data_IF_597004376913
#
_entry.id   IF_597004376913
#
_cell.length_a   1.000
_cell.length_b   1.000
_cell.length_c   1.000
_cell.angle_alpha   90.00
_cell.angle_beta   90.00
_cell.angle_gamma   90.00
#
_symmetry.space_group_name_H-M   'P 1'
#
loop_
_entity.id
_entity.type
_entity.pdbx_description
1 polymer ?
#
# COMPACT_ATOMS: atom_id res chain seq x y z
N UNK A 1 12.49 -0.58 -19.93
CA UNK A 1 11.61 -1.95 -19.77
C UNK A 1 10.50 -1.84 -19.98
N UNK A 2 9.34 -0.71 -18.76
CA UNK A 2 8.18 -0.38 -19.12
C UNK A 2 7.34 0.01 -20.48
N UNK A 3 8.07 0.63 -20.99
CA UNK A 3 7.66 1.17 -22.18
C UNK A 3 8.36 0.37 -23.28
N UNK A 4 8.94 -0.73 -23.33
CA UNK A 4 8.77 -1.58 -24.21
C UNK A 4 8.17 -2.75 -24.36
N UNK A 5 7.33 -2.79 -23.10
CA UNK A 5 6.07 -3.55 -22.91
C UNK A 5 4.71 -3.21 -22.64
N UNK A 6 4.55 -1.90 -22.88
CA UNK A 6 3.33 -0.97 -22.59
C UNK A 6 2.25 -0.91 -24.13
N UNK A 7 0.94 -0.50 -24.27
CA UNK A 7 0.49 -0.01 -25.56
C UNK A 7 1.06 1.24 -25.72
N UNK A 8 1.24 2.15 -26.75
CA UNK A 8 1.65 3.06 -27.06
C UNK A 8 2.20 3.98 -26.35
N UNK A 9 3.31 3.96 -25.83
CA UNK A 9 3.56 4.44 -25.00
C UNK A 9 4.02 6.02 -25.06
N UNK A 10 3.42 7.05 -23.83
CA UNK A 10 3.22 8.22 -23.99
C UNK A 10 4.44 8.78 -23.02
N UNK A 11 5.66 8.78 -23.85
CA UNK A 11 6.73 9.68 -22.02
C UNK A 11 6.67 10.94 -22.28
N UNK A 12 6.61 11.52 -20.78
CA UNK A 12 6.54 12.63 -20.90
C UNK A 12 7.63 13.02 -19.27
N UNK A 13 8.51 13.77 -19.32
CA UNK A 13 9.22 14.62 -17.99
C UNK A 13 8.53 15.83 -18.26
N UNK A 14 7.71 16.90 -18.37
CA UNK A 14 6.84 18.39 -18.40
C UNK A 14 5.93 18.26 -19.16
N UNK A 15 5.08 17.36 -19.56
CA UNK A 15 3.72 17.89 -20.49
C UNK A 15 2.83 18.94 -19.85
N UNK A 16 2.68 19.94 -20.42
CA UNK A 16 1.27 20.84 -19.61
C UNK A 16 0.11 19.56 -19.50
N UNK A 17 -0.71 19.85 -18.25
CA UNK A 17 -2.23 18.81 -18.39
C UNK A 17 -3.28 19.14 -19.47
N UNK A 18 -3.22 20.14 -20.54
CA UNK A 18 -3.57 20.28 -21.38
C UNK A 18 -3.49 19.76 -22.84
N UNK A 19 -2.03 19.44 -22.73
CA UNK A 19 -1.53 18.62 -23.58
C UNK A 19 -1.60 16.89 -22.99
N UNK A 20 -1.62 16.64 -21.83
CA UNK A 20 -1.88 15.34 -21.72
C UNK A 20 -3.39 14.70 -21.84
N UNK A 21 -4.54 15.73 -21.47
CA UNK A 21 -5.97 15.37 -21.19
C UNK A 21 -5.94 15.48 -23.09
N UNK A 22 -5.64 16.05 -23.84
CA UNK A 22 -5.75 15.71 -25.47
C UNK A 22 -5.04 14.31 -26.11
N UNK A 23 -3.88 13.65 -25.02
CA UNK A 23 -3.27 12.48 -25.69
C UNK A 23 -3.71 11.30 -25.34
N UNK A 24 -4.94 11.66 -24.23
CA UNK A 24 -5.22 10.05 -24.28
C UNK A 24 -6.26 9.65 -24.84
N UNK A 25 -7.27 10.52 -25.80
CA UNK A 25 -8.27 10.01 -26.83
C UNK A 25 -9.15 9.29 -26.34
N UNK A 26 -9.83 8.37 -27.20
CA UNK A 26 -11.45 7.87 -26.61
C UNK A 26 -11.23 6.16 -25.95
N UNK A 27 -10.81 5.61 -27.45
CA UNK A 27 -10.85 4.30 -27.55
C UNK A 27 -9.54 3.33 -27.03
N UNK A 28 -8.80 3.65 -27.64
CA UNK A 28 -7.09 3.04 -27.24
C UNK A 28 -5.96 3.82 -26.31
N UNK A 29 -6.61 4.22 -25.11
CA UNK A 29 -5.58 5.62 -24.74
C UNK A 29 -4.09 4.61 -24.84
N UNK A 30 -2.93 5.91 -25.01
CA UNK A 30 -1.92 5.64 -24.87
C UNK A 30 -1.38 5.19 -23.22
N UNK A 31 -0.64 4.40 -23.16
CA UNK A 31 -0.17 4.29 -21.15
C UNK A 31 0.90 5.61 -21.15
N UNK A 32 0.57 6.47 -20.47
CA UNK A 32 1.05 7.32 -19.53
C UNK A 32 2.19 7.07 -18.98
N UNK A 33 3.36 7.49 -19.52
CA UNK A 33 5.00 7.19 -18.78
C UNK A 33 5.46 8.25 -18.05
N UNK A 34 5.73 8.42 -16.95
CA UNK A 34 5.54 9.68 -15.96
C UNK A 34 7.23 9.28 -15.35
N UNK A 35 8.05 10.22 -15.49
CA UNK A 35 9.46 9.92 -14.80
C UNK A 35 9.61 11.17 -13.95
N UNK A 36 10.35 10.97 -12.69
CA UNK A 36 10.52 11.98 -11.69
C UNK A 36 9.04 12.39 -11.40
N UNK A 37 8.09 11.71 -11.24
CA UNK A 37 7.42 12.04 -10.70
C UNK A 37 6.65 12.80 -9.74
N UNK A 38 8.21 12.32 -8.36
CA UNK A 38 8.32 13.24 -7.22
C UNK A 38 8.41 15.25 -7.20
N UNK A 39 9.04 14.97 -8.58
CA UNK A 39 8.98 16.55 -8.62
C UNK A 39 7.61 17.57 -9.16
N UNK A 40 6.85 16.84 -9.54
CA UNK A 40 5.50 17.44 -9.87
C UNK A 40 4.67 17.13 -8.99
N UNK A 41 4.87 15.91 -8.06
CA UNK A 41 3.84 15.89 -6.77
C UNK A 41 4.41 16.08 -5.64
N UNK A 42 5.18 16.52 -5.18
CA UNK A 42 6.81 16.66 -3.82
C UNK A 42 6.39 18.37 -3.81
N UNK A 43 6.52 18.51 -2.32
CA UNK A 43 6.69 19.84 -1.77
C UNK A 43 5.69 20.82 -2.48
N UNK A 44 6.15 22.09 -2.48
CA UNK A 44 5.10 23.75 -3.08
C UNK A 44 4.58 23.52 -4.30
N UNK A 45 5.08 22.00 -5.13
CA UNK A 45 4.43 22.25 -6.79
C UNK A 45 3.41 21.08 -6.44
N UNK A 46 3.13 20.30 -5.62
CA UNK A 46 1.66 19.39 -5.39
C UNK A 46 0.16 20.09 -5.86
N UNK A 47 0.66 21.60 -4.92
CA UNK A 47 -1.08 22.44 -5.16
C UNK A 47 -0.89 23.33 -6.85
N UNK A 48 0.36 23.04 -7.19
CA UNK A 48 0.21 23.62 -8.28
C UNK A 48 -0.11 22.77 -9.78
N UNK A 49 -0.26 21.37 -9.47
CA UNK A 49 -0.38 20.28 -10.45
C UNK A 49 -1.76 19.64 -9.80
N UNK A 50 -2.79 19.84 -9.28
CA UNK A 50 -4.08 19.79 -8.55
C UNK A 50 -5.04 18.98 -9.80
N UNK A 51 -4.67 19.65 -10.90
CA UNK A 51 -5.59 19.36 -12.40
C UNK A 51 -4.77 17.82 -12.75
N UNK A 52 -3.75 17.85 -12.79
CA UNK A 52 -3.13 16.39 -13.20
C UNK A 52 -3.24 15.29 -12.31
N UNK A 53 -3.00 15.53 -10.56
CA UNK A 53 -3.71 14.59 -9.94
C UNK A 53 -4.93 14.13 -10.32
N UNK A 54 -5.69 15.27 -10.35
CA UNK A 54 -7.84 15.14 -10.72
C UNK A 54 -7.33 13.84 -11.93
N UNK A 55 -6.76 14.46 -13.13
CA UNK A 55 -6.94 13.59 -13.86
C UNK A 55 -6.14 11.88 -13.54
N UNK A 56 -5.56 11.86 -13.06
CA UNK A 56 -4.74 10.62 -12.62
C UNK A 56 -5.73 9.84 -12.04
N UNK A 57 -6.43 10.46 -10.78
CA UNK A 57 -7.48 10.03 -9.95
C UNK A 57 -8.91 9.50 -10.71
N UNK A 58 -9.29 10.35 -12.00
CA UNK A 58 -10.73 10.16 -12.47
C UNK A 58 -10.01 9.17 -13.24
N UNK A 59 -8.46 8.92 -14.31
CA UNK A 59 -8.49 8.09 -15.02
C UNK A 59 -8.18 6.57 -14.70
N UNK A 60 -8.49 6.06 -13.10
CA UNK A 60 -8.59 4.39 -12.52
C UNK A 60 -9.70 3.68 -13.36
N UNK A 61 -10.59 5.43 -13.66
CA UNK A 61 -12.04 4.06 -14.57
C UNK A 61 -12.76 4.69 -15.65
N UNK A 62 -12.82 3.80 -16.15
CA UNK A 62 -13.74 4.69 -17.63
C UNK A 62 -15.01 5.78 -16.93
N UNK A 63 -15.09 6.21 -17.84
CA UNK A 63 -16.46 7.19 -18.18
C UNK A 63 -16.29 8.31 -17.33
N UNK A 64 -15.46 8.60 -16.43
CA UNK A 64 -14.67 9.82 -15.77
C UNK A 64 -14.95 10.75 -16.61
N UNK A 65 -14.98 11.13 -17.27
CA UNK A 65 -14.80 12.82 -18.03
C UNK A 65 -14.50 13.76 -17.39
N UNK A 66 -13.12 14.25 -18.02
CA UNK A 66 -13.17 16.07 -17.22
C UNK A 66 -14.00 16.76 -18.16
N UNK A 67 -15.20 17.17 -17.47
CA UNK A 67 -16.13 18.53 -18.10
C UNK A 67 -15.21 20.03 -17.91
N UNK A 68 -14.95 20.51 -19.04
CA UNK A 68 -14.39 21.71 -19.38
C UNK A 68 -15.32 22.65 -19.93
N UNK A 69 -15.41 23.94 -19.55
CA UNK A 69 -16.20 25.48 -20.73
C UNK A 69 -15.37 25.49 -21.25
N UNK A 70 -15.62 25.55 -23.21
CA UNK A 70 -14.98 26.28 -23.98
C UNK A 70 -15.23 27.52 -24.16
N UNK A 71 -14.41 28.50 -23.67
CA UNK A 71 -15.26 29.94 -24.28
C UNK A 71 -15.43 30.15 -25.48
N UNK A 72 -14.69 29.79 -26.24
CA UNK A 72 -14.90 30.07 -27.77
C UNK A 72 -15.74 29.52 -28.49
N UNK A 73 -15.87 28.22 -28.33
CA UNK A 73 -17.59 27.42 -28.76
C UNK A 73 -18.85 27.83 -27.91
N UNK A 74 -18.40 28.36 -27.16
CA UNK A 74 -19.88 28.65 -25.66
C UNK A 74 -20.10 27.05 -25.45
N UNK A 75 -19.27 26.38 -25.00
CA UNK A 75 -19.65 24.48 -24.85
C UNK A 75 -19.26 23.71 -23.91
N UNK A 76 -19.38 22.42 -23.62
CA UNK A 76 -19.23 21.66 -22.71
C UNK A 76 -18.30 20.76 -23.55
N UNK A 77 -16.90 20.82 -23.33
CA UNK A 77 -15.91 20.03 -23.60
C UNK A 77 -15.66 18.92 -23.15
N UNK A 78 -16.28 17.27 -22.84
CA UNK A 78 -16.09 16.15 -22.19
C UNK A 78 -15.11 15.57 -23.17
N UNK A 79 -14.10 16.09 -21.75
CA UNK A 79 -12.25 14.97 -22.19
C UNK A 79 -11.93 13.64 -21.27
N UNK A 80 -11.84 12.83 -21.93
CA UNK A 80 -11.70 11.60 -21.61
C UNK A 80 -10.44 11.56 -20.89
N UNK A 81 -10.63 10.45 -19.51
CA UNK A 81 -9.39 10.71 -18.93
C UNK A 81 -8.91 9.12 -18.71
N UNK A 82 -9.16 8.39 -18.87
CA UNK A 82 -8.79 6.70 -18.50
C UNK A 82 -7.66 6.61 -19.09
N UNK A 83 -6.31 6.78 -18.80
CA UNK A 83 -5.41 5.86 -19.20
C UNK A 83 -4.60 5.22 -18.24
N UNK A 84 -3.99 3.96 -18.85
CA UNK A 84 -2.84 3.03 -17.83
C UNK A 84 -2.06 4.06 -17.53
N UNK A 85 -1.36 4.43 -16.15
CA UNK A 85 -0.37 5.01 -16.05
C UNK A 85 0.27 4.22 -14.95
N UNK A 86 2.22 4.95 -15.62
CA UNK A 86 3.50 3.79 -14.45
C UNK A 86 4.08 5.28 -14.58
N UNK A 87 3.74 5.73 -12.42
CA UNK A 87 4.54 6.59 -12.35
C UNK A 87 5.74 6.33 -11.89
N UNK A 88 7.73 7.26 -12.11
CA UNK A 88 8.18 6.68 -11.09
C UNK A 88 8.63 7.60 -10.53
N UNK A 89 9.47 7.87 -9.59
CA UNK A 89 9.96 9.22 -8.65
C UNK A 89 9.77 8.08 -7.11
N UNK A 90 10.70 9.57 -6.56
CA UNK A 90 11.61 9.31 -5.23
C UNK A 90 10.34 9.62 -4.19
N UNK A 91 10.73 8.60 -3.17
CA UNK A 91 9.34 8.65 -1.60
C UNK A 91 7.82 8.46 -2.43
N UNK A 92 6.94 9.01 -1.14
CA UNK A 92 5.54 8.61 -1.61
C UNK A 92 4.86 9.92 -2.48
N UNK A 93 4.06 9.33 -3.35
CA UNK A 93 3.35 10.04 -3.88
C UNK A 93 1.75 10.57 -3.23
N UNK A 94 1.16 11.27 -3.74
CA UNK A 94 -0.41 11.68 -2.84
C UNK A 94 -1.02 10.45 -2.40
N UNK A 95 -1.63 10.24 -1.04
CA UNK A 95 -2.58 9.38 -0.78
C UNK A 95 -3.47 8.52 -1.82
N UNK A 96 -4.48 9.63 -2.69
CA UNK A 96 -5.21 9.41 -3.58
C UNK A 96 -4.67 8.92 -4.83
N UNK A 97 -3.39 8.88 -5.11
CA UNK A 97 -2.93 8.20 -6.20
C UNK A 97 -2.70 6.92 -5.90
N UNK A 98 -1.85 6.56 -4.72
CA UNK A 98 -1.34 5.32 -4.45
C UNK A 98 -2.39 4.36 -3.98
N UNK A 99 -3.71 4.84 -3.10
CA UNK A 99 -4.83 4.28 -3.06
C UNK A 99 -5.38 3.56 -4.34
N UNK A 100 -4.91 4.22 -5.67
CA UNK A 100 -5.65 3.58 -6.92
C UNK A 100 -4.82 2.84 -7.94
N UNK A 101 -3.13 1.89 -7.12
CA UNK A 101 -1.78 1.92 -7.97
C UNK A 101 -1.08 1.05 -7.61
N UNK A 102 -0.53 0.08 -7.86
CA UNK A 102 0.10 -0.80 -8.05
C UNK A 102 1.22 -0.38 -7.15
N UNK A 103 1.53 -0.28 -5.78
CA UNK A 103 2.57 0.47 -5.45
C UNK A 103 4.17 -0.83 -5.62
N UNK A 104 5.19 -0.28 -6.64
CA UNK A 104 6.56 -0.91 -6.72
C UNK A 104 7.58 -0.68 -5.83
N UNK A 105 8.25 -0.89 -4.46
CA UNK A 105 9.22 0.03 -4.14
C UNK A 105 10.22 -1.11 -4.74
N UNK A 106 11.40 0.11 -5.47
CA UNK A 106 12.47 -0.65 -5.63
C UNK A 106 13.57 -0.31 -4.78
N UNK A 107 14.73 -0.88 -4.25
CA UNK A 107 15.58 -0.63 -3.42
C UNK A 107 16.78 -1.06 -4.23
N UNK A 108 17.55 0.25 -3.51
CA UNK A 108 19.31 0.36 -4.35
C UNK A 108 19.99 -1.19 -4.06
N UNK A 109 20.78 -1.85 -4.74
CA UNK A 109 21.55 -2.78 -5.09
C UNK A 109 22.21 -2.82 -3.88
N UNK A 110 22.43 -3.99 -3.23
CA UNK A 110 23.22 -4.28 -1.96
C UNK A 110 24.62 -4.41 -2.52
N UNK A 111 25.39 -4.41 -2.23
CA UNK A 111 27.27 -5.29 -2.33
C UNK A 111 27.34 -6.74 -2.72
N UNK A 112 27.67 -6.85 -3.95
CA UNK A 112 27.66 -7.81 -4.21
C UNK A 112 26.53 -7.95 -5.14
N UNK A 113 25.12 -7.71 -5.03
CA UNK A 113 24.15 -7.46 -6.04
C UNK A 113 24.57 -7.32 -7.62
N UNK A 114 24.70 -7.85 -8.63
CA UNK A 114 25.03 -8.01 -9.96
C UNK A 114 23.59 -7.83 -11.02
N UNK A 115 23.10 -6.85 -11.15
CA UNK A 115 22.23 -6.93 -12.00
C UNK A 115 22.71 -5.94 -14.14
N UNK A 116 21.98 -6.98 -14.65
CA UNK A 116 22.49 -7.38 -15.85
C UNK A 116 21.84 -4.98 -16.64
N UNK A 117 22.69 -4.83 -17.37
CA UNK A 117 22.16 -3.32 -17.50
C UNK A 117 21.07 -3.41 -18.88
N UNK A 118 20.05 -2.73 -18.72
CA UNK A 118 19.42 -2.93 -19.69
C UNK A 118 19.44 -1.61 -20.47
N UNK A 119 19.87 -1.71 -21.83
CA UNK A 119 20.27 -1.59 -23.09
C UNK A 119 19.30 -1.39 -23.88
N UNK A 120 18.36 -0.09 -24.07
CA UNK A 120 17.22 0.08 -25.05
C UNK A 120 17.61 -0.50 -26.71
N UNK A 121 18.68 -0.50 -27.12
CA UNK A 121 18.51 -1.35 -28.53
C UNK A 121 19.05 -2.16 -28.62
N UNK A 122 19.17 -2.82 -27.29
CA UNK A 122 19.19 -4.58 -27.48
C UNK A 122 18.06 -5.39 -27.04
N UNK A 123 18.13 -5.02 -25.81
CA UNK A 123 16.77 -5.24 -24.90
C UNK A 123 15.19 -4.91 -25.29
N UNK A 124 15.44 -3.70 -26.07
CA UNK A 124 13.74 -3.14 -26.32
C UNK A 124 12.91 -4.39 -27.55
N UNK A 125 13.40 -4.59 -28.70
CA UNK A 125 13.07 -5.28 -29.84
C UNK A 125 12.30 -7.03 -29.09
N UNK A 126 13.05 -7.31 -27.89
CA UNK A 126 12.31 -8.60 -27.95
C UNK A 126 11.29 -8.34 -26.37
N UNK A 127 11.32 -7.00 -26.21
CA UNK A 127 10.00 -6.88 -25.32
C UNK A 127 8.95 -6.45 -26.19
N UNK A 128 9.29 -6.04 -27.17
CA UNK A 128 8.39 -5.70 -27.79
C UNK A 128 7.70 -6.56 -28.84
N UNK A 129 8.05 -7.76 -29.44
CA UNK A 129 7.92 -8.43 -29.40
C UNK A 129 6.99 -9.47 -28.82
N UNK A 130 7.22 -9.78 -27.26
CA UNK A 130 6.81 -10.25 -25.92
C UNK A 130 5.32 -9.28 -25.79
N UNK A 131 5.34 -8.02 -26.26
CA UNK A 131 4.02 -7.58 -26.16
C UNK A 131 3.04 -7.74 -26.89
N UNK A 132 3.28 -7.69 -28.47
CA UNK A 132 2.78 -8.16 -29.40
C UNK A 132 1.92 -9.56 -29.29
N UNK A 133 2.91 -10.35 -28.69
CA UNK A 133 2.12 -11.82 -28.55
C UNK A 133 1.54 -12.13 -27.44
N UNK A 134 1.71 -10.89 -26.25
CA UNK A 134 0.46 -10.90 -25.88
C UNK A 134 -0.55 -10.44 -25.83
N UNK A 135 -0.34 -9.09 -26.31
CA UNK A 135 -1.73 -8.47 -26.56
C UNK A 135 -2.51 -9.51 -27.65
N UNK A 136 -1.44 -10.27 -28.56
CA UNK A 136 -2.55 -11.11 -29.86
C UNK A 136 -3.40 -12.19 -28.71
N UNK A 137 -2.65 -13.10 -27.70
CA UNK A 137 -3.00 -13.56 -26.75
C UNK A 137 -4.51 -13.23 -25.91
N UNK A 138 -4.24 -12.09 -25.30
CA UNK A 138 -5.33 -11.50 -24.93
C UNK A 138 -6.06 -10.92 -25.59
N UNK A 139 -6.04 -10.84 -26.97
CA UNK A 139 -7.24 -10.34 -27.76
C UNK A 139 -8.17 -11.37 -28.20
N UNK A 140 -8.11 -12.60 -27.54
CA UNK A 140 -8.55 -13.62 -28.00
C UNK A 140 -9.65 -13.82 -26.89
N UNK A 141 -9.50 -13.39 -25.58
CA UNK A 141 -9.92 -13.47 -24.52
C UNK A 141 -10.56 -12.45 -23.50
N UNK A 142 -10.78 -11.17 -24.46
CA UNK A 142 -11.23 -9.75 -24.00
C UNK A 142 -12.08 -10.08 -23.00
N UNK A 143 -12.93 -11.30 -24.16
CA UNK A 143 -14.69 -11.03 -23.96
C UNK A 143 -15.08 -12.28 -22.41
N UNK A 144 -13.86 -13.21 -22.24
CA UNK A 144 -14.03 -13.70 -20.98
C UNK A 144 -13.34 -13.04 -19.76
N UNK A 145 -11.82 -12.13 -20.36
CA UNK A 145 -11.58 -11.25 -19.21
C UNK A 145 -12.84 -10.06 -18.64
N UNK A 146 -13.53 -9.46 -19.43
CA UNK A 146 -14.61 -8.60 -19.23
C UNK A 146 -15.60 -8.92 -18.18
N UNK A 147 -16.06 -10.30 -18.23
CA UNK A 147 -16.76 -11.03 -17.22
C UNK A 147 -15.99 -11.55 -15.98
N UNK A 148 -15.11 -11.96 -15.91
CA UNK A 148 -14.39 -12.39 -14.73
C UNK A 148 -14.25 -11.12 -13.95
N UNK A 149 -14.69 -12.23 -12.66
CA UNK A 149 -15.03 -11.96 -11.12
C UNK A 149 -13.91 -12.94 -10.48
N UNK A 150 -12.51 -12.66 -10.66
CA UNK A 150 -11.79 -13.60 -9.79
C UNK A 150 -12.10 -12.85 -8.37
N UNK A 151 -11.92 -14.19 -7.36
CA UNK A 151 -11.54 -14.36 -5.86
C UNK A 151 -10.48 -13.21 -5.43
N UNK A 152 -10.47 -12.28 -4.57
CA UNK A 152 -9.78 -11.29 -4.56
C UNK A 152 -9.04 -11.04 -2.83
N UNK A 153 -7.39 -11.48 -2.26
CA UNK A 153 -7.38 -11.57 -1.00
C UNK A 153 -7.57 -10.18 0.01
N UNK A 154 -7.66 -9.12 -0.62
CA UNK A 154 -8.05 -7.84 -0.48
C UNK A 154 -9.76 -7.54 -0.67
N UNK A 155 -9.96 -6.29 -0.22
CA UNK A 155 -11.00 -5.44 -0.12
C UNK A 155 -10.81 -4.08 -1.03
N UNK A 156 -12.31 -3.19 -1.34
CA UNK A 156 -12.50 -1.59 -1.46
C UNK A 156 -11.17 -1.57 -2.77
N UNK A 157 -10.81 -0.54 -2.80
CA UNK A 157 -10.18 -0.04 -3.92
C UNK A 157 -8.73 -0.71 -4.41
N UNK A 158 -7.93 -1.58 -3.59
CA UNK A 158 -6.94 -2.66 -3.80
C UNK A 158 -7.40 -3.83 -4.41
N UNK A 159 -8.74 -4.11 -4.25
CA UNK A 159 -9.55 -5.13 -5.04
C UNK A 159 -9.82 -4.59 -6.46
N UNK A 160 -10.32 -3.61 -7.08
CA UNK A 160 -10.48 -2.64 -7.51
C UNK A 160 -9.01 -2.69 -8.75
N UNK A 161 -7.95 -2.12 -8.17
CA UNK A 161 -6.93 -2.04 -8.51
C UNK A 161 -5.87 -3.10 -9.20
N UNK A 162 -6.27 -4.14 -8.30
CA UNK A 162 -5.67 -5.95 -8.74
C UNK A 162 -6.41 -6.56 -9.41
N UNK A 163 -7.47 -6.71 -9.18
CA UNK A 163 -8.20 -7.41 -10.43
C UNK A 163 -8.34 -7.81 -11.61
N UNK A 164 -8.26 -6.56 -12.39
CA UNK A 164 -7.57 -7.22 -13.84
C UNK A 164 -5.99 -8.02 -13.63
N UNK A 165 -5.31 -7.59 -13.19
CA UNK A 165 -3.82 -8.18 -12.99
C UNK A 165 -4.51 -9.65 -12.47
N UNK A 166 -4.83 -10.03 -11.35
CA UNK A 166 -5.81 -11.37 -11.01
C UNK A 166 -6.23 -11.93 -12.06
N UNK A 167 -7.50 -11.36 -12.78
CA UNK A 167 -7.77 -11.89 -13.88
C UNK A 167 -7.41 -12.73 -14.89
N UNK A 168 -6.20 -11.63 -15.32
CA UNK A 168 -5.12 -12.33 -16.55
C UNK A 168 -4.18 -13.26 -16.27
N UNK A 169 -3.99 -13.87 -14.52
CA UNK A 169 -3.32 -14.63 -14.13
C UNK A 169 -3.72 -15.76 -13.78
N UNK A 170 -5.05 -15.49 -13.61
CA UNK A 170 -6.64 -16.87 -13.90
C UNK A 170 -6.32 -17.61 -14.81
N UNK A 171 -6.33 -16.75 -16.08
CA UNK A 171 -6.26 -17.09 -17.22
C UNK A 171 -4.95 -17.53 -17.65
N UNK A 172 -3.70 -17.18 -17.56
CA UNK A 172 -2.56 -17.47 -17.95
C UNK A 172 -2.57 -18.93 -16.73
N UNK A 173 -3.44 -18.99 -15.84
CA UNK A 173 -3.22 -20.51 -15.15
C UNK A 173 -1.69 -21.06 -14.21
N UNK A 174 -1.86 -22.14 -14.02
CA UNK A 174 -0.41 -22.91 -13.43
C UNK A 174 0.21 -22.24 -12.16
N UNK A 175 1.00 -22.21 -11.86
CA UNK A 175 1.28 -21.08 -10.91
C UNK A 175 1.17 -19.22 -10.66
N UNK A 176 0.20 -18.94 -11.64
CA UNK A 176 0.33 -17.76 -12.18
C UNK A 176 -0.92 -17.08 -11.26
N UNK A 177 -1.98 -17.94 -10.89
CA UNK A 177 -3.06 -17.79 -9.26
C UNK A 177 -2.47 -17.07 -8.59
N UNK A 178 -1.82 -18.25 -7.88
CA UNK A 178 -1.34 -17.95 -6.78
C UNK A 178 -0.46 -17.16 -6.40
N UNK A 179 0.57 -16.73 -7.70
CA UNK A 179 1.63 -15.52 -7.51
C UNK A 179 0.95 -14.78 -7.36
N UNK A 180 -0.25 -13.96 -8.52
CA UNK A 180 -0.47 -12.68 -8.29
C UNK A 180 -1.46 -12.58 -6.99
N UNK A 181 -1.98 -12.99 -6.38
CA UNK A 181 -2.85 -13.29 -5.05
C UNK A 181 -1.55 -13.21 -3.87
N UNK A 182 -0.65 -13.83 -3.87
CA UNK A 182 0.56 -13.75 -2.89
C UNK A 182 1.05 -11.93 -3.09
N UNK A 183 1.24 -11.22 -4.19
CA UNK A 183 2.12 -10.32 -4.69
C UNK A 183 0.80 -9.22 -3.89
N UNK A 184 -0.75 -9.64 -4.46
CA UNK A 184 -0.92 -8.65 -3.99
C UNK A 184 -1.15 -8.33 -1.99
N UNK A 185 -1.29 -9.72 -1.50
CA UNK A 185 -1.23 -9.61 -0.02
C UNK A 185 0.15 -9.04 0.53
N UNK A 186 1.32 -9.66 -0.49
CA UNK A 186 2.52 -8.90 0.26
C UNK A 186 2.83 -7.13 -0.09
N UNK A 187 2.25 -6.66 -1.04
CA UNK A 187 2.62 -5.37 -1.61
C UNK A 187 1.51 -4.19 -1.08
N UNK A 188 0.16 -5.03 -0.71
CA UNK A 188 -0.60 -4.39 0.09
C UNK A 188 0.03 -4.10 1.72
N UNK A 189 0.31 -5.36 2.04
CA UNK A 189 1.02 -5.39 3.77
C UNK A 189 1.98 -4.19 3.29
N UNK A 190 3.17 -4.16 2.57
CA UNK A 190 4.29 -3.20 2.51
C UNK A 190 3.86 -2.20 2.39
N UNK A 191 2.41 -1.69 1.93
CA UNK A 191 2.60 -0.23 2.05
C UNK A 191 1.82 -0.33 3.20
N UNK A 192 1.24 -0.51 4.00
CA UNK A 192 0.49 -0.43 5.33
C UNK A 192 1.69 -0.05 6.34
N UNK A 193 2.31 -0.96 5.88
CA UNK A 193 3.67 -0.26 7.03
C UNK A 193 4.45 0.02 6.83
N UNK A 194 4.43 1.29 5.62
CA UNK A 194 5.61 2.03 5.45
C UNK A 194 5.43 3.52 5.90
N UNK A 195 4.40 3.26 6.78
CA UNK A 195 4.20 4.17 7.96
C UNK A 195 3.40 5.45 8.15
N UNK A 196 2.56 5.27 7.41
CA UNK A 196 1.29 6.62 6.84
C UNK A 196 0.23 5.98 7.93
N UNK A 197 -0.41 5.29 7.38
CA UNK A 197 -1.96 4.21 8.01
C UNK A 197 -1.15 3.69 9.53
N UNK A 198 -0.62 3.16 9.76
CA UNK A 198 0.31 2.31 10.86
C UNK A 198 0.46 3.44 11.57
N UNK A 199 1.10 4.47 11.44
CA UNK A 199 1.30 5.63 12.42
C UNK A 199 0.64 6.36 12.84
N UNK A 200 -1.02 6.70 11.86
CA UNK A 200 -2.23 7.02 12.48
C UNK A 200 -3.13 6.21 13.08
N UNK A 201 -3.45 4.73 12.81
CA UNK A 201 -3.53 3.51 13.44
C UNK A 201 -2.95 3.47 15.09
N UNK A 202 -1.75 3.47 15.04
CA UNK A 202 -0.35 3.15 16.13
C UNK A 202 -0.95 4.59 16.88
N UNK A 203 -1.27 5.93 16.15
CA UNK A 203 -1.51 7.35 17.34
C UNK A 203 -2.79 6.86 17.86
N UNK A 204 -3.71 6.05 17.17
CA UNK A 204 -5.13 6.28 17.94
C UNK A 204 -5.07 4.98 19.04
N UNK A 205 -3.99 4.07 18.72
CA UNK A 205 -3.89 2.94 20.15
C UNK A 205 -2.97 3.63 21.12
N UNK A 206 -1.77 4.54 20.73
CA UNK A 206 -1.31 5.47 21.96
C UNK A 206 -2.24 6.30 22.12
N UNK A 207 -3.06 7.18 21.85
CA UNK A 207 -4.33 7.98 22.28
C UNK A 207 -4.88 7.69 23.33
N UNK A 208 -5.22 6.29 22.95
CA UNK A 208 -6.40 5.45 24.26
C UNK A 208 -5.32 5.39 25.08
N UNK A 209 -4.38 4.75 25.34
CA UNK A 209 -3.58 4.84 26.39
C UNK A 209 -3.02 5.80 26.53
N UNK A 210 -3.08 6.77 26.17
CA UNK A 210 -2.76 8.16 26.94
C UNK A 210 -4.08 8.98 27.79
N UNK A 211 -4.88 8.13 27.36
CA UNK A 211 -6.18 8.99 28.07
C UNK A 211 -6.67 7.70 28.87
N UNK A 212 -6.18 6.69 29.27
CA UNK A 212 -5.97 5.50 30.32
C UNK A 212 -4.79 6.01 31.80
N UNK A 213 -3.35 6.71 31.08
CA UNK A 213 -2.49 7.37 31.89
C UNK A 213 -2.86 8.38 32.43
N UNK A 214 -3.62 9.40 31.83
CA UNK A 214 -4.52 10.41 32.22
C UNK A 214 -5.70 10.41 33.50
N UNK A 215 -6.06 8.57 33.80
CA UNK A 215 -7.26 8.44 34.60
C UNK A 215 -8.83 8.67 33.63
N UNK A 216 -8.79 8.39 32.74
CA UNK A 216 -10.06 8.16 31.41
C UNK A 216 -10.98 9.56 31.59
N UNK A 217 -10.23 10.24 31.71
CA UNK A 217 -10.84 11.59 31.57
C UNK A 217 -12.55 11.93 30.51
N UNK A 218 -13.31 12.19 30.90
CA UNK A 218 -14.28 12.96 29.05
C UNK A 218 -13.70 13.62 28.50
N UNK A 219 -12.69 13.99 28.86
CA UNK A 219 -11.92 14.75 27.81
C UNK A 219 -10.48 15.81 28.31
N UNK A 220 -9.58 15.25 27.18
CA UNK A 220 -8.24 16.02 27.55
C UNK A 220 -7.40 17.03 26.80
N UNK A 221 -6.97 17.61 27.22
CA UNK A 221 -6.42 18.87 26.93
C UNK A 221 -5.15 18.52 25.72
N UNK A 222 -5.39 19.27 24.54
CA UNK A 222 -4.22 19.32 23.72
C UNK A 222 -2.52 19.09 24.39
N UNK A 223 -2.46 19.85 25.25
CA UNK A 223 -1.16 19.63 25.64
C UNK A 223 -0.88 18.42 26.86
N UNK A 224 -1.83 17.81 27.54
CA UNK A 224 -1.57 16.88 28.54
C UNK A 224 -1.49 16.01 27.51
N UNK A 225 -2.30 15.10 26.28
CA UNK A 225 -1.92 14.45 25.71
C UNK A 225 -0.53 14.41 25.05
N UNK A 226 -0.08 15.64 24.40
CA UNK A 226 1.12 15.35 23.93
C UNK A 226 2.83 15.32 24.97
N UNK A 227 2.30 16.14 26.35
CA UNK A 227 2.77 15.72 26.98
C UNK A 227 3.45 14.11 27.54
N UNK A 228 2.14 13.02 27.54
CA UNK A 228 1.78 11.60 27.35
C UNK A 228 2.57 10.94 26.59
N UNK A 229 2.06 11.01 24.54
CA UNK A 229 2.44 10.74 23.81
C UNK A 229 3.85 10.85 23.18
N UNK A 230 4.68 12.31 24.01
CA UNK A 230 6.12 12.60 23.50
C UNK A 230 7.25 11.89 24.67
N UNK A 231 6.65 11.50 26.05
CA UNK A 231 6.64 10.90 27.10
C UNK A 231 6.86 9.36 26.69
N UNK A 232 6.50 9.35 25.77
CA UNK A 232 6.62 7.30 25.66
C UNK A 232 8.31 6.75 24.75
N UNK A 233 8.69 6.88 25.76
CA UNK A 233 10.02 6.53 24.80
C UNK A 233 10.04 5.17 23.61
N UNK A 234 9.01 4.34 23.60
CA UNK A 234 9.07 3.57 23.39
C UNK A 234 8.05 3.74 21.96
N UNK A 235 7.45 4.86 21.89
CA UNK A 235 6.67 5.31 20.46
C UNK A 235 7.46 6.66 19.71
N UNK A 236 7.25 6.52 18.89
CA UNK A 236 7.85 7.00 17.95
C UNK A 236 7.70 8.84 17.85
N UNK A 237 6.95 9.23 18.73
CA UNK A 237 6.17 10.64 19.04
C UNK A 237 7.16 11.81 19.45
N UNK A 238 7.88 11.00 19.73
CA UNK A 238 9.35 12.42 20.90
C UNK A 238 10.14 12.34 18.95
N UNK A 239 10.66 11.28 18.68
CA UNK A 239 11.78 11.70 17.51
C UNK A 239 10.80 12.19 16.49
N UNK A 240 9.61 12.48 16.01
CA UNK A 240 8.85 12.94 14.92
C UNK A 240 9.22 14.68 14.71
N UNK A 241 10.16 15.40 15.42
CA UNK A 241 11.32 16.61 15.19
C UNK A 241 12.04 16.85 16.08
N UNK A 242 12.66 18.09 16.14
CA UNK A 242 13.41 18.78 16.92
C UNK A 242 12.27 19.13 18.39
N UNK A 243 10.79 18.94 18.03
CA UNK A 243 9.33 19.57 19.54
C UNK A 243 9.27 18.65 19.56
N UNK A 244 9.53 17.11 19.03
CA UNK A 244 8.76 16.10 18.94
C UNK A 244 7.19 15.65 18.15
N UNK A 245 6.51 15.31 18.35
CA UNK A 245 4.74 15.80 18.11
C UNK A 245 4.21 16.97 18.68
N UNK A 246 3.57 17.48 17.17
CA UNK A 246 3.22 18.87 17.97
C UNK A 246 1.80 18.77 17.77
N UNK A 247 1.27 19.87 18.09
CA UNK A 247 -0.42 20.26 17.85
C UNK A 247 -0.93 20.38 16.50
N UNK A 248 -0.29 20.79 15.84
CA UNK A 248 -0.33 20.67 14.30
C UNK A 248 -0.75 19.88 13.76
N UNK A 249 0.45 18.81 13.83
CA UNK A 249 1.06 17.35 13.44
C UNK A 249 0.24 16.38 13.88
N UNK A 250 -0.47 16.90 15.36
CA UNK A 250 -1.38 15.85 15.85
C UNK A 250 -3.00 15.34 15.42
N UNK A 251 -3.16 17.15 15.04
CA UNK A 251 -4.40 17.86 14.56
C UNK A 251 -4.30 17.15 13.37
N UNK A 252 -3.35 17.00 12.24
CA UNK A 252 -2.72 16.95 11.26
C UNK A 252 -3.30 15.37 11.04
N UNK A 253 -2.87 14.14 12.04
CA UNK A 253 -3.11 12.88 11.61
C UNK A 253 -4.52 12.50 12.17
N UNK A 254 -5.11 13.20 12.74
CA UNK A 254 -6.77 13.24 13.06
C UNK A 254 -7.87 13.43 12.19
N UNK A 255 -7.31 13.98 11.86
CA UNK A 255 -8.49 15.04 10.65
C UNK A 255 -9.05 13.86 9.80
N UNK A 256 -8.25 12.81 9.28
CA UNK A 256 -8.98 11.61 8.69
C UNK A 256 -9.77 10.76 8.97
N UNK A 257 -9.98 11.16 10.56
CA UNK A 257 -10.91 10.09 10.93
C UNK A 257 -12.01 10.85 11.79
N UNK A 258 -11.72 12.10 11.19
CA UNK A 258 -12.89 13.40 11.44
C UNK A 258 -12.58 13.96 12.89
N UNK A 259 -11.49 13.11 13.36
CA UNK A 259 -11.39 14.00 14.95
C UNK A 259 -10.82 15.34 14.58
N UNK A 260 -11.33 16.18 15.88
CA UNK A 260 -10.89 17.95 15.53
C UNK A 260 -10.92 18.00 17.23
N UNK A 261 -9.77 19.07 16.97
CA UNK A 261 -9.66 19.50 18.44
C UNK A 261 -10.91 20.32 18.40
N UNK A 262 -11.40 20.91 20.02
CA UNK A 262 -12.29 22.24 20.06
C UNK A 262 -11.97 22.61 21.37
N UNK A 263 -12.34 24.04 21.93
CA UNK A 263 -11.95 24.72 22.68
C UNK A 263 -12.67 23.89 23.93
N UNK A 264 -12.75 23.56 25.36
CA UNK A 264 -13.09 22.95 25.90
C UNK A 264 -12.90 23.19 27.25
N UNK A 265 -13.41 23.73 28.33
CA UNK A 265 -13.36 24.01 29.33
C UNK A 265 -12.90 23.07 30.41
N UNK A 266 -11.39 23.28 30.94
CA UNK A 266 -10.80 22.65 32.28
C UNK A 266 -11.16 22.87 33.44
N UNK A 267 -10.49 22.20 34.45
CA UNK A 267 -10.45 22.90 35.93
C UNK A 267 -9.98 23.87 36.02
N UNK A 268 -8.31 23.74 34.68
CA UNK A 268 -7.35 24.64 35.20
C UNK A 268 -7.52 25.94 33.68
N UNK A 269 -8.88 26.67 33.50
CA UNK A 269 -9.58 27.54 32.53
C UNK A 269 -9.52 26.71 31.29
N UNK A 270 -9.58 27.52 30.30
CA UNK A 270 -10.00 27.28 28.79
C UNK A 270 -8.85 26.68 27.51
N UNK A 271 -8.78 25.43 27.07
CA UNK A 271 -8.05 24.76 26.25
C UNK A 271 -8.35 24.57 25.25
N UNK A 272 -7.50 24.32 24.31
CA UNK A 272 -8.18 23.41 22.91
C UNK A 272 -7.55 21.79 23.51
N UNK A 273 -8.44 20.66 23.10
CA UNK A 273 -8.31 19.37 23.66
C UNK A 273 -9.25 18.67 22.62
N UNK A 274 -9.37 17.20 22.68
CA UNK A 274 -10.49 16.65 22.23
C UNK A 274 -11.19 16.16 23.47
N UNK A 275 -12.54 15.61 23.03
CA UNK A 275 -13.51 14.68 23.88
C UNK A 275 -12.97 13.57 23.66
N UNK A 276 -13.46 12.14 24.66
CA UNK A 276 -13.09 10.80 24.48
C UNK A 276 -14.10 10.51 23.71
N UNK A 277 -15.19 10.60 23.84
CA UNK A 277 -16.44 10.41 22.69
C UNK A 277 -15.81 10.34 21.46
N UNK A 278 -15.10 11.73 20.67
CA UNK A 278 -14.37 11.80 19.66
C UNK A 278 -14.16 10.66 19.35
N UNK A 279 -12.87 9.79 19.88
CA UNK A 279 -12.40 9.02 19.25
C UNK A 279 -13.10 7.16 19.57
N UNK A 280 -14.13 7.36 20.26
CA UNK A 280 -15.07 5.98 20.18
C UNK A 280 -15.54 4.99 18.97
N UNK A 281 -15.76 5.71 17.97
CA UNK A 281 -15.89 5.25 16.62
C UNK A 281 -14.38 4.82 15.85
N UNK A 282 -13.37 5.99 16.09
CA UNK A 282 -12.54 5.31 15.50
C UNK A 282 -11.61 4.13 16.01
N UNK A 283 -11.64 4.21 17.88
CA UNK A 283 -10.96 3.07 18.21
C UNK A 283 -11.90 1.52 17.99
N UNK A 284 -13.19 1.69 17.93
CA UNK A 284 -13.84 0.78 17.87
C UNK A 284 -13.88 0.17 16.54
N UNK A 285 -13.04 0.55 15.53
CA UNK A 285 -12.98 0.02 13.94
C UNK A 285 -11.47 -0.27 13.39
N UNK A 286 -10.45 0.84 14.26
CA UNK A 286 -9.19 0.03 14.30
C UNK A 286 -7.94 0.02 15.38
N UNK A 287 -9.04 -0.35 16.28
CA UNK A 287 -8.05 -0.59 17.57
C UNK A 287 -9.21 -1.35 18.33
N UNK A 288 -9.68 -2.67 17.84
CA UNK A 288 -10.24 -3.92 18.83
C UNK A 288 -9.88 -4.18 20.04
N UNK A 289 -10.40 -4.12 21.09
CA UNK A 289 -9.85 -5.24 22.38
C UNK A 289 -9.19 -6.25 21.81
N UNK A 290 -7.76 -7.24 22.11
CA UNK A 290 -8.09 -8.21 21.77
C UNK A 290 -9.20 -9.10 22.39
N UNK A 291 -9.65 -10.15 22.03
CA UNK A 291 -10.81 -10.83 22.24
C UNK A 291 -10.18 -11.50 23.60
N UNK A 292 -11.36 -10.96 24.74
CA UNK A 292 -10.49 -10.92 26.50
C UNK A 292 -10.79 -12.82 26.40
N UNK A 293 -9.85 -13.28 26.68
CA UNK A 293 -9.90 -15.22 27.16
C UNK A 293 -10.44 -15.02 28.16
N UNK A 294 -11.83 -15.81 27.98
CA UNK A 294 -12.45 -15.88 29.21
C UNK A 294 -11.91 -16.28 30.59
N UNK A 295 -12.06 -15.34 31.85
CA UNK A 295 -11.62 -15.33 32.73
C UNK A 295 -13.08 -15.81 33.24
N UNK A 296 -12.62 -17.86 33.36
CA UNK A 296 -13.53 -18.17 33.89
C UNK A 296 -13.82 -17.77 35.13
N UNK A 297 -15.07 -17.78 35.56
CA UNK A 297 -15.71 -17.36 37.00
C UNK A 297 -16.30 -18.46 37.72
N UNK A 298 -15.27 -18.27 38.98
CA UNK A 298 -15.25 -19.73 40.05
C UNK A 298 -16.77 -20.29 40.70
N UNK A 299 -17.26 -21.15 39.87
CA UNK A 299 -18.55 -21.57 40.27
C UNK A 299 -17.90 -22.41 41.90
N UNK A 300 -18.51 -22.42 42.74
CA UNK A 300 -18.85 -23.05 44.44
C UNK A 300 -18.86 -24.63 44.11
N UNK A 301 -18.34 -25.07 44.05
CA UNK A 301 -18.72 -26.58 44.95
C UNK A 301 -19.36 -27.62 44.59
N UNK A 302 -18.48 -28.62 44.19
CA UNK A 302 -19.10 -30.40 44.69
C UNK A 302 -17.74 -31.41 44.64
N UNK A 303 -17.40 -31.73 45.88
CA UNK A 303 -16.31 -33.03 46.06
C UNK A 303 -15.72 -33.67 45.46
N UNK A 304 -14.38 -34.05 45.98
CA UNK A 304 -13.55 -34.98 45.42
C UNK A 304 -14.41 -36.62 45.99
N UNK A 305 -13.23 -37.63 45.08
CA UNK A 305 -11.87 -38.54 46.17
C UNK A 305 -10.76 -38.50 45.23
N UNK A 306 -9.51 -37.80 45.36
CA UNK A 306 -8.16 -38.46 45.83
C UNK A 306 -7.49 -40.03 45.72
N UNK A 307 -6.51 -40.16 44.88
CA UNK A 307 -5.19 -39.54 45.66
C UNK A 307 -4.13 -40.83 44.96
N UNK A 308 -3.02 -41.01 45.11
CA UNK A 308 -1.48 -40.07 45.54
C UNK A 308 -0.70 -40.05 44.37
N UNK A 309 -0.05 -39.44 44.11
CA UNK A 309 2.16 -39.51 44.71
C UNK A 309 2.80 -40.10 43.21
N UNK A 310 3.68 -38.81 42.33
CA UNK A 310 4.79 -38.80 42.99
C UNK A 310 5.55 -37.36 42.40
N UNK A 311 6.42 -37.12 42.78
CA UNK A 311 7.53 -36.12 42.43
C UNK A 311 8.52 -36.70 42.27
N UNK A 312 9.50 -35.68 41.13
CA UNK A 312 11.30 -36.17 42.22
C UNK A 312 11.50 -34.61 41.59
N UNK A 313 12.04 -34.03 42.74
CA UNK A 313 12.82 -33.02 42.86
C UNK A 313 14.78 -32.96 42.77
N UNK A 314 15.09 -32.48 41.60
CA UNK A 314 16.80 -32.30 41.90
C UNK A 314 17.26 -31.23 41.15
N UNK A 315 17.30 -30.19 41.44
CA UNK A 315 18.23 -28.79 42.36
C UNK A 315 19.76 -28.69 41.72
N UNK A 316 20.19 -27.59 41.80
CA UNK A 316 20.44 -26.60 40.98
C UNK A 316 22.42 -26.57 41.49
N UNK A 317 22.97 -25.48 40.68
CA UNK A 317 24.22 -24.85 40.91
C UNK A 317 26.06 -24.81 40.75
N UNK A 318 26.27 -24.25 40.09
CA UNK A 318 27.67 -23.97 40.12
C UNK A 318 27.98 -23.20 38.90
N UNK A 319 28.60 -21.94 38.59
CA UNK A 319 29.35 -21.27 39.39
C UNK A 319 28.97 -19.63 38.42
N UNK A 320 29.44 -18.58 39.15
CA UNK A 320 29.46 -16.89 38.79
C UNK A 320 30.74 -16.13 38.24
N UNK A 321 29.78 -15.26 37.24
CA UNK A 321 30.58 -14.21 36.71
C UNK A 321 31.99 -13.85 36.41
N UNK A 322 32.41 -12.45 35.28
CA UNK A 322 31.88 -11.68 34.83
C UNK A 322 32.19 -11.09 33.62
N UNK A 323 31.50 -10.73 32.51
CA UNK A 323 32.02 -9.29 31.79
C UNK A 323 31.28 -9.49 30.25
N UNK A 324 30.52 -8.35 30.49
CA UNK A 324 30.67 -7.51 29.22
C UNK A 324 31.01 -7.69 27.88
N UNK A 325 29.90 -8.44 26.84
CA UNK A 325 30.06 -7.62 24.96
C UNK A 325 28.64 -7.44 24.60
N UNK A 326 28.09 -6.39 24.46
CA UNK A 326 26.79 -6.58 23.28
C UNK A 326 27.21 -7.07 22.29
N UNK A 327 26.25 -8.19 21.48
CA UNK A 327 26.80 -8.82 20.65
C UNK A 327 25.61 -8.27 19.46
N UNK A 328 25.31 -7.43 18.68
CA UNK A 328 24.57 -6.84 17.67
C UNK A 328 24.72 -8.15 16.97
N UNK A 329 23.44 -8.71 16.30
CA UNK A 329 23.27 -9.57 15.96
C UNK A 329 23.76 -8.99 13.95
N UNK A 330 24.46 -9.56 14.05
CA UNK A 330 25.35 -9.82 12.09
C UNK A 330 24.22 -9.60 11.14
N UNK A 331 23.49 -10.28 11.52
CA UNK A 331 22.26 -11.21 10.40
C UNK A 331 21.28 -9.68 10.22
N UNK A 332 20.99 -8.56 9.54
CA UNK A 332 19.66 -7.82 9.10
C UNK A 332 19.19 -8.94 8.62
N UNK A 333 17.81 -9.63 9.14
CA UNK A 333 17.37 -10.10 8.15
C UNK A 333 16.06 -9.07 6.87
N UNK A 334 17.36 -9.67 5.63
CA UNK A 334 17.01 -8.88 4.59
C UNK A 334 15.73 -9.95 3.48
N UNK A 335 14.60 -10.07 3.47
CA UNK A 335 13.76 -10.76 2.55
C UNK A 335 14.13 -10.96 1.36
N UNK A 336 14.53 -12.30 1.05
CA UNK A 336 14.77 -12.39 -0.24
C UNK A 336 14.10 -11.87 -1.64
N UNK A 337 14.60 -11.54 -2.87
CA UNK A 337 14.45 -11.29 -3.80
C UNK A 337 12.92 -11.63 -4.16
N UNK A 338 11.88 -11.71 -4.37
CA UNK A 338 10.66 -12.44 -4.60
C UNK A 338 10.78 -12.99 -5.59
N UNK A 339 11.63 -12.84 -6.01
CA UNK A 339 11.99 -13.34 -7.80
C UNK A 339 13.23 -13.40 -8.32
N UNK A 340 14.19 -14.84 -8.02
CA UNK A 340 14.95 -15.51 -8.85
C UNK A 340 15.21 -15.50 -10.36
N UNK A 341 15.39 -14.65 -11.05
CA UNK A 341 15.82 -14.36 -12.62
C UNK A 341 16.03 -15.78 -13.06
N UNK A 342 15.65 -16.53 -13.14
CA UNK A 342 15.19 -17.96 -14.27
C UNK A 342 14.87 -17.45 -15.31
N UNK A 343 15.70 -17.69 -16.56
CA UNK A 343 15.68 -17.86 -17.59
C UNK A 343 14.08 -18.40 -17.76
N UNK A 344 12.99 -17.54 -18.36
CA UNK A 344 11.75 -18.00 -18.65
C UNK A 344 11.92 -19.42 -19.67
N UNK A 345 11.46 -20.25 -19.12
CA UNK A 345 11.93 -21.55 -19.85
C UNK A 345 11.11 -21.74 -20.88
N UNK A 346 11.91 -21.85 -22.22
CA UNK A 346 11.73 -21.93 -23.63
C UNK A 346 10.38 -22.45 -24.00
N UNK A 347 9.47 -22.00 -24.55
CA UNK A 347 8.01 -21.93 -24.54
C UNK A 347 8.52 -24.10 -25.32
N UNK A 348 7.56 -24.22 -24.69
CA UNK A 348 7.61 -25.95 -25.54
C UNK A 348 6.83 -25.87 -26.59
N UNK A 349 8.42 -26.41 -27.53
CA UNK A 349 8.05 -27.17 -29.20
C UNK A 349 6.44 -27.62 -29.27
N UNK A 350 5.48 -27.20 -30.28
CA UNK A 350 4.94 -28.17 -30.63
C UNK A 350 3.25 -28.70 -30.33
N UNK A 351 2.38 -28.91 -31.06
CA UNK A 351 2.10 -29.94 -31.63
C UNK A 351 2.25 -29.91 -33.08
N UNK A 352 2.44 -31.44 -33.57
CA UNK A 352 3.10 -32.22 -35.02
C UNK A 352 1.87 -31.94 -35.81
N UNK A 353 2.66 -32.34 -37.34
CA UNK A 353 2.08 -32.33 -38.41
C UNK A 353 0.80 -32.80 -39.19
N UNK A 354 0.06 -32.36 -39.64
CA UNK A 354 -1.27 -32.94 -40.25
C UNK A 354 -0.01 -33.97 -41.37
N UNK A 355 -0.39 -35.39 -41.18
CA UNK A 355 -0.79 -36.45 -42.16
C UNK A 355 -2.01 -36.33 -43.12
N UNK A 356 -1.84 -36.14 -44.50
CA UNK A 356 -2.97 -35.82 -45.64
C UNK A 356 -2.09 -36.24 -46.36
N UNK A 357 -3.09 -37.99 -46.14
CA UNK A 357 -2.43 -38.65 -46.97
C UNK A 357 -3.07 -38.37 -49.01
N UNK A 358 -2.31 -38.68 -50.16
CA UNK A 358 -2.37 -38.87 -51.78
C UNK A 358 -2.88 -40.24 -51.26
N UNK A 359 -3.70 -40.71 -51.81
CA UNK A 359 -3.98 -41.58 -52.81
C UNK A 359 -5.24 -41.34 -53.63
N UNK A 360 -5.39 -41.73 -55.27
CA UNK A 360 -5.99 -41.90 -56.14
C UNK A 360 -6.75 -40.42 -56.49
#
# INVERSE_FOLDING_TARGET
MVEGTCHNPLITVNASPAAVYRAIGTDHPPTLLVDEADTIFGGKNAEANEDLRGLLNAGHQRNRPAIRWDNNTHSLEKIPTFAMAALAGIGAMPDTIEDRAVVVRMRRRAPGETVAPYRHRRDSPALRRLAERLTEWLGAHLVDLEAAEPSMPVEDRAADTWEPLVAVADLAGSRWPQRARLAVTTLTAESDDAGNVSNRIRLLADIRTAFTVLGEPGAASTSDLLTVLNGDDEAPWSDSGPAGLTGKRLGDLLRDFGITSTKLRFPVGQAKGYTRDAFTDAWNRYCPAPPAEQRETPSTGVSVPCVPSSFSQVNPGTDCLPGTHQSVPAHQSVPALSSQNHLGTHGTDTPRPRVTGRRA
#
